data_IF_948507288387
#
_entry.id   IF_948507288387
#
_cell.length_a   1.000
_cell.length_b   1.000
_cell.length_c   1.000
_cell.angle_alpha   90.00
_cell.angle_beta   90.00
_cell.angle_gamma   90.00
#
_symmetry.space_group_name_H-M   'P 1'
#
loop_
_entity.id
_entity.type
_entity.pdbx_description
1 polymer ?
#
# COMPACT_ATOMS: atom_id res chain seq x y z
N UNK A 1 -25.50 5.47 21.84
CA UNK A 1 -25.62 4.08 21.92
C UNK A 1 -24.72 3.22 20.82
N UNK A 2 -26.20 3.08 20.26
CA UNK A 2 -26.28 2.17 18.92
C UNK A 2 -24.89 3.37 17.32
N UNK A 3 -25.23 4.35 17.86
CA UNK A 3 -24.57 4.70 16.54
C UNK A 3 -22.88 5.22 17.34
N UNK A 4 -22.56 5.35 18.16
CA UNK A 4 -20.88 5.11 19.17
C UNK A 4 -20.58 4.06 18.32
N UNK A 5 -21.00 2.76 18.89
CA UNK A 5 -20.70 1.41 18.52
C UNK A 5 -20.44 1.18 16.94
N UNK A 6 -21.01 1.75 15.98
CA UNK A 6 -21.16 1.28 14.91
C UNK A 6 -20.01 2.48 14.31
N UNK A 7 -19.60 3.29 14.91
CA UNK A 7 -18.48 4.43 14.48
C UNK A 7 -16.88 3.80 14.95
N UNK A 8 -17.07 2.98 16.23
CA UNK A 8 -15.94 2.25 16.88
C UNK A 8 -15.72 1.02 15.88
N UNK A 9 -16.79 0.41 15.33
CA UNK A 9 -16.93 -0.77 14.47
C UNK A 9 -16.06 -0.30 12.91
N UNK A 10 -16.55 0.81 12.93
CA UNK A 10 -15.50 1.59 11.12
C UNK A 10 -14.92 1.65 11.56
N UNK A 11 -14.14 2.48 12.48
CA UNK A 11 -12.42 2.68 12.74
C UNK A 11 -11.86 1.50 13.11
N UNK A 12 -11.95 0.60 13.73
CA UNK A 12 -11.86 -0.51 13.62
C UNK A 12 -11.15 -1.63 12.07
N UNK A 13 -12.45 -0.85 11.20
CA UNK A 13 -12.16 -2.26 9.98
C UNK A 13 -10.96 -0.88 9.35
N UNK A 14 -11.86 -0.11 9.29
CA UNK A 14 -10.26 1.25 8.78
C UNK A 14 -9.18 0.60 9.43
N UNK A 15 -8.80 1.05 10.37
CA UNK A 15 -7.57 0.30 11.19
C UNK A 15 -7.09 -1.04 10.43
N UNK A 16 -7.89 -1.49 10.63
CA UNK A 16 -7.33 -3.00 9.89
C UNK A 16 -7.07 -3.35 8.39
N UNK A 17 -8.19 -2.41 7.53
CA UNK A 17 -7.59 -2.43 6.18
C UNK A 17 -6.43 -1.74 5.85
N UNK A 18 -6.19 -0.61 6.73
CA UNK A 18 -4.81 0.34 6.37
C UNK A 18 -3.45 -0.67 6.92
N UNK A 19 -3.60 -1.19 7.65
CA UNK A 19 -2.65 -2.37 8.19
C UNK A 19 -2.13 -3.71 6.99
N UNK A 20 -3.41 -3.82 6.47
CA UNK A 20 -3.35 -5.16 5.78
C UNK A 20 -2.58 -4.52 4.53
N UNK A 21 -3.06 -3.36 3.84
CA UNK A 21 -2.77 -2.60 2.60
C UNK A 21 -1.04 -2.26 2.58
N UNK A 22 -0.32 -1.93 3.67
CA UNK A 22 0.77 -1.75 3.88
C UNK A 22 1.51 -2.59 4.32
N UNK A 23 0.86 -3.91 4.93
CA UNK A 23 1.80 -4.90 5.27
C UNK A 23 2.25 -5.24 3.95
N UNK A 24 0.70 -5.66 3.02
CA UNK A 24 0.96 -6.67 1.59
C UNK A 24 1.94 -5.60 0.52
N UNK A 25 1.54 -4.51 0.64
CA UNK A 25 2.14 -3.42 -0.09
C UNK A 25 4.03 -3.35 0.01
N UNK A 26 4.28 -3.17 1.69
CA UNK A 26 5.51 -3.45 1.98
C UNK A 26 6.21 -5.00 1.69
N UNK A 27 5.91 -5.76 1.67
CA UNK A 27 5.87 -7.36 1.05
C UNK A 27 6.23 -7.71 -0.40
N UNK A 28 5.44 -6.48 -1.42
CA UNK A 28 5.39 -6.24 -2.88
C UNK A 28 6.83 -5.73 -2.51
N UNK A 29 7.07 -4.32 -2.22
CA UNK A 29 8.13 -3.78 -2.32
C UNK A 29 9.10 -4.45 -1.80
N UNK A 30 9.55 -5.09 -0.98
CA UNK A 30 11.20 -6.25 -0.39
C UNK A 30 11.08 -7.15 -1.84
N UNK A 31 9.64 -7.66 -2.00
CA UNK A 31 9.98 -8.89 -3.36
C UNK A 31 10.60 -8.24 -4.53
N UNK A 32 9.81 -7.25 -4.71
CA UNK A 32 10.39 -5.93 -6.11
C UNK A 32 11.61 -6.07 -6.19
N UNK A 33 12.21 -5.24 -4.76
CA UNK A 33 13.45 -4.81 -4.99
C UNK A 33 14.20 -6.13 -5.20
N UNK A 34 14.00 -7.40 -4.44
CA UNK A 34 15.00 -8.73 -4.43
C UNK A 34 14.77 -9.25 -6.01
N UNK A 35 13.63 -9.07 -6.80
CA UNK A 35 13.55 -9.39 -7.87
C UNK A 35 14.11 -8.16 -8.99
N UNK A 36 14.33 -7.30 -8.57
CA UNK A 36 15.09 -5.68 -10.09
C UNK A 36 16.41 -5.96 -9.59
N UNK A 37 16.86 -6.24 -8.79
CA UNK A 37 18.24 -6.44 -8.36
C UNK A 37 19.56 -7.43 -9.45
N UNK A 38 20.35 -6.49 -9.76
CA UNK A 38 20.41 -4.87 -9.55
C UNK A 38 20.10 -3.65 -10.05
N UNK A 39 19.59 -2.84 -9.35
CA UNK A 39 18.95 -1.86 -9.89
C UNK A 39 19.49 -0.77 -10.39
N UNK A 40 20.99 -0.65 -9.44
CA UNK A 40 22.02 0.65 -9.82
C UNK A 40 23.07 0.06 -11.15
N UNK A 41 22.87 0.75 -11.83
CA UNK A 41 23.37 0.68 -13.41
C UNK A 41 22.40 0.43 -14.39
N UNK A 42 21.50 0.04 -14.51
CA UNK A 42 19.96 0.30 -15.37
C UNK A 42 19.80 1.36 -15.84
N UNK A 43 19.53 1.56 -17.22
CA UNK A 43 18.89 2.53 -18.04
C UNK A 43 17.41 2.48 -17.34
N UNK A 44 16.64 3.38 -17.57
CA UNK A 44 15.26 3.47 -16.75
C UNK A 44 13.85 2.25 -17.51
N UNK A 45 14.67 2.35 -19.23
CA UNK A 45 13.79 1.01 -20.17
C UNK A 45 14.37 -0.30 -19.41
N UNK A 46 15.59 -0.27 -19.18
CA UNK A 46 16.03 -2.00 -18.58
C UNK A 46 14.88 -2.16 -17.02
N UNK A 47 14.79 -0.77 -16.20
CA UNK A 47 14.23 -1.03 -15.27
C UNK A 47 12.76 -1.44 -15.52
N UNK A 48 12.11 -0.89 -16.08
CA UNK A 48 10.70 -1.10 -16.52
C UNK A 48 10.22 -2.28 -17.25
N UNK A 49 11.56 -3.07 -17.53
CA UNK A 49 11.65 -4.18 -18.20
C UNK A 49 11.63 -5.27 -17.27
N UNK A 50 12.16 -5.05 -16.13
CA UNK A 50 12.73 -6.12 -15.15
C UNK A 50 11.69 -6.70 -14.19
N UNK A 51 11.71 -8.14 -13.93
CA UNK A 51 10.63 -8.75 -13.32
C UNK A 51 10.36 -8.18 -12.30
N UNK A 52 10.83 -7.26 -11.20
CA UNK A 52 10.63 -6.57 -10.15
C UNK A 52 9.39 -5.71 -10.60
N UNK A 53 9.92 -4.97 -11.16
CA UNK A 53 9.28 -3.79 -11.56
C UNK A 53 7.42 -3.40 -11.42
N UNK A 54 6.46 -4.52 -11.49
CA UNK A 54 5.43 -4.89 -11.58
C UNK A 54 4.85 -5.14 -9.94
N UNK A 55 5.82 -6.08 -9.52
CA UNK A 55 6.12 -5.97 -8.13
C UNK A 55 6.06 -4.45 -6.92
N UNK A 56 7.46 -4.35 -7.21
CA UNK A 56 7.12 -2.46 -7.26
C UNK A 56 6.16 -1.44 -7.26
N UNK A 57 5.69 -1.45 -8.38
CA UNK A 57 4.56 -0.72 -8.49
C UNK A 57 3.43 -0.66 -8.09
N UNK A 58 3.32 -1.87 -7.80
CA UNK A 58 2.03 -3.05 -7.12
C UNK A 58 2.17 -2.42 -5.82
N UNK A 59 3.47 -2.49 -5.02
CA UNK A 59 3.68 -2.44 -3.17
C UNK A 59 3.23 -1.13 -3.38
N UNK A 60 4.25 -0.18 -4.41
CA UNK A 60 3.80 1.51 -4.24
C UNK A 60 2.53 1.49 -4.10
N UNK A 61 1.29 1.70 -4.96
CA UNK A 61 0.10 1.92 -5.11
C UNK A 61 -0.56 1.55 -3.99
N UNK A 62 -0.21 0.18 -2.97
CA UNK A 62 -0.84 -0.49 -1.92
C UNK A 62 -0.50 -0.09 -0.91
N UNK A 63 0.58 0.66 -0.92
CA UNK A 63 1.03 1.38 0.75
C UNK A 63 0.25 2.71 0.68
N UNK A 64 0.45 3.21 -0.77
CA UNK A 64 0.13 4.76 -0.79
C UNK A 64 -1.72 4.61 -0.51
N UNK A 65 -2.35 3.89 -1.39
CA UNK A 65 -3.82 3.52 -0.86
C UNK A 65 -3.98 3.04 0.42
N UNK A 66 -3.19 2.24 1.12
CA UNK A 66 -3.34 2.05 2.72
C UNK A 66 -3.36 3.38 3.65
N UNK A 67 -2.30 4.31 3.15
CA UNK A 67 -1.79 5.13 3.73
C UNK A 67 -3.51 6.04 3.75
N UNK A 68 -3.64 6.53 2.44
CA UNK A 68 -4.80 7.59 1.99
C UNK A 68 -6.54 6.95 2.54
N UNK A 69 -6.38 5.62 3.00
CA UNK A 69 -7.60 4.52 2.87
C UNK A 69 -8.92 5.99 3.80
N UNK A 70 -8.53 6.43 4.73
CA UNK A 70 -9.16 7.76 5.54
C UNK A 70 -9.64 8.84 5.03
N UNK A 71 -8.90 8.73 3.63
CA UNK A 71 -8.92 10.06 3.21
C UNK A 71 -10.02 9.44 1.85
N UNK A 72 -10.07 8.16 1.40
CA UNK A 72 -10.47 7.47 0.03
C UNK A 72 -12.33 7.80 0.61
N UNK A 73 -12.69 7.69 1.78
CA UNK A 73 -13.95 7.05 2.78
C UNK A 73 -14.48 8.41 2.97
N UNK A 74 -13.86 9.17 2.81
CA UNK A 74 -13.95 10.73 3.24
C UNK A 74 -14.43 10.64 5.06
N UNK A 75 -13.72 10.26 5.96
CA UNK A 75 -13.28 10.37 7.12
C UNK A 75 -12.69 11.51 7.52
N UNK A 76 -12.87 12.70 6.70
CA UNK A 76 -12.34 13.76 7.66
C UNK A 76 -12.75 14.46 8.54
N UNK A 77 -12.34 13.90 9.58
CA UNK A 77 -12.43 14.56 10.74
C UNK A 77 -12.16 16.16 10.79
N UNK A 78 -14.09 16.14 11.33
CA UNK A 78 -13.91 17.93 11.75
C UNK A 78 -13.71 17.77 13.25
#
# INVERSE_FOLDING_TARGET
MQNELDEKVEEKILNLIKKVLVALGGGFILTGVILQWPIAGKSYMEFIEGDGYLALMLGLVMTVLGLSVKLLIGQEKD
#
